data_IF_636927053323
#
_entry.id   IF_636927053323
#
_cell.length_a   1.000
_cell.length_b   1.000
_cell.length_c   1.000
_cell.angle_alpha   90.00
_cell.angle_beta   90.00
_cell.angle_gamma   90.00
#
_symmetry.space_group_name_H-M   'P 1'
#
loop_
_entity.id
_entity.type
_entity.pdbx_description
1 polymer ?
#
# COMPACT_ATOMS: atom_id res chain seq x y z
N UNK A 1 -21.91 -4.71 -36.30
CA UNK A 1 -20.90 -4.10 -37.22
C UNK A 1 -19.85 -3.04 -36.41
N UNK A 2 -18.54 -3.89 -35.50
CA UNK A 2 -18.15 -3.29 -34.55
C UNK A 2 -16.85 -2.59 -34.90
N UNK A 3 -16.94 -1.11 -34.79
CA UNK A 3 -15.98 -0.40 -35.10
C UNK A 3 -15.38 -0.07 -33.79
N UNK A 4 -13.88 -1.13 -33.95
CA UNK A 4 -13.01 -1.13 -32.67
C UNK A 4 -12.73 0.69 -32.62
N UNK A 5 -13.15 1.18 -31.41
CA UNK A 5 -12.63 1.81 -30.36
C UNK A 5 -10.92 1.86 -30.09
N UNK A 6 -9.90 1.83 -30.78
CA UNK A 6 -8.95 2.27 -30.32
C UNK A 6 -8.95 3.32 -29.27
N UNK A 7 -8.72 2.92 -28.15
CA UNK A 7 -8.48 3.41 -26.74
C UNK A 7 -6.79 4.38 -27.06
N UNK A 8 -7.04 5.32 -27.40
CA UNK A 8 -5.83 5.77 -27.06
C UNK A 8 -5.32 6.21 -26.16
N UNK A 9 -4.77 5.94 -25.12
CA UNK A 9 -4.01 6.37 -23.79
C UNK A 9 -3.35 7.72 -24.14
N UNK A 10 -4.51 8.71 -24.19
CA UNK A 10 -3.50 10.13 -23.79
C UNK A 10 -2.75 10.43 -22.45
N UNK A 11 -1.56 9.43 -22.20
CA UNK A 11 -0.76 9.04 -21.37
C UNK A 11 0.24 10.30 -21.49
N UNK A 12 -0.18 11.68 -20.98
CA UNK A 12 0.28 12.86 -21.40
C UNK A 12 0.61 12.62 -19.15
N UNK A 13 2.12 11.43 -19.12
CA UNK A 13 2.30 11.87 -18.15
C UNK A 13 3.41 12.32 -18.35
N UNK A 14 3.28 13.91 -17.75
CA UNK A 14 4.59 14.90 -17.52
C UNK A 14 5.56 14.21 -17.13
N UNK A 15 6.86 13.70 -17.46
CA UNK A 15 7.82 13.43 -16.81
C UNK A 15 8.09 14.95 -16.30
N UNK A 16 8.09 14.51 -14.69
CA UNK A 16 8.80 14.87 -13.96
C UNK A 16 10.27 14.57 -14.05
N UNK A 17 11.11 15.80 -14.10
CA UNK A 17 12.88 15.53 -15.07
C UNK A 17 13.42 16.32 -13.70
N UNK A 18 12.52 16.76 -12.49
CA UNK A 18 12.66 17.15 -11.17
C UNK A 18 13.27 15.96 -10.61
N UNK A 19 14.79 15.74 -9.73
CA UNK A 19 15.13 15.08 -9.40
C UNK A 19 13.90 15.11 -7.92
N UNK A 20 13.77 13.84 -6.79
CA UNK A 20 12.95 14.26 -5.62
C UNK A 20 13.44 15.08 -4.65
N UNK A 21 12.45 15.77 -4.12
CA UNK A 21 13.14 16.82 -3.38
C UNK A 21 14.07 16.26 -2.25
N UNK A 22 15.31 16.88 -1.61
CA UNK A 22 15.77 16.62 -0.90
C UNK A 22 15.01 16.36 0.94
N UNK A 23 15.31 15.59 1.04
CA UNK A 23 14.93 14.68 2.22
C UNK A 23 13.31 14.23 2.20
N UNK A 24 12.85 13.79 0.74
CA UNK A 24 11.60 13.07 0.03
C UNK A 24 11.29 11.81 1.67
N UNK A 25 10.27 11.94 2.09
CA UNK A 25 9.96 10.65 3.06
C UNK A 25 8.48 10.21 2.53
N UNK A 26 8.31 8.97 2.05
CA UNK A 26 6.99 8.17 1.18
C UNK A 26 6.56 7.63 2.51
N UNK A 27 5.31 7.53 2.72
CA UNK A 27 4.15 6.78 3.26
C UNK A 27 3.61 6.10 2.14
N UNK A 28 3.59 4.65 2.09
CA UNK A 28 2.75 3.97 1.19
C UNK A 28 1.82 3.54 1.92
N UNK A 29 0.44 3.69 1.53
CA UNK A 29 -0.62 2.88 1.95
C UNK A 29 -1.41 1.68 1.32
N UNK A 30 -1.12 1.78 -0.10
CA UNK A 30 -1.50 0.70 -0.89
C UNK A 30 -0.12 -0.49 -1.19
N UNK A 31 -0.48 -1.88 -0.83
CA UNK A 31 1.13 -2.77 -1.21
C UNK A 31 1.87 -2.83 -2.97
N UNK A 32 0.64 -2.64 -3.76
CA UNK A 32 0.86 -2.30 -4.75
C UNK A 32 2.20 -1.00 -5.42
N UNK A 33 1.66 -0.03 -4.68
CA UNK A 33 2.06 1.19 -4.80
C UNK A 33 3.66 1.52 -4.13
N UNK A 34 3.54 0.55 -2.83
CA UNK A 34 5.13 0.21 -1.97
C UNK A 34 5.97 -0.78 -3.10
N UNK A 35 5.62 -1.62 -3.87
CA UNK A 35 6.15 -2.29 -4.45
C UNK A 35 6.90 -1.50 -5.98
N UNK A 36 5.92 -0.55 -6.56
CA UNK A 36 6.42 0.41 -7.37
C UNK A 36 7.65 1.42 -6.79
N UNK A 37 7.30 1.89 -5.57
CA UNK A 37 8.59 2.90 -5.02
C UNK A 37 9.89 2.12 -4.65
N UNK A 38 9.60 0.74 -4.65
CA UNK A 38 11.04 -0.12 -4.41
C UNK A 38 11.47 -0.56 -5.88
N UNK A 39 10.47 -0.95 -6.77
CA UNK A 39 11.08 -1.40 -8.12
C UNK A 39 11.86 0.22 -9.27
N UNK A 40 11.14 1.50 -8.46
CA UNK A 40 11.68 2.80 -8.70
C UNK A 40 13.16 3.09 -7.75
N UNK A 41 13.37 2.42 -7.55
CA UNK A 41 14.78 2.42 -6.52
C UNK A 41 14.62 4.01 -5.45
N UNK A 42 13.73 3.46 -5.15
CA UNK A 42 13.13 4.72 -3.91
C UNK A 42 13.16 3.93 -2.10
N UNK A 43 12.98 2.64 -2.31
CA UNK A 43 12.88 2.01 -0.94
C UNK A 43 13.85 3.29 0.36
N UNK A 44 14.74 3.19 0.01
CA UNK A 44 15.55 4.29 1.45
C UNK A 44 14.56 5.22 1.92
N UNK A 45 14.14 6.27 0.55
CA UNK A 45 12.88 6.78 0.72
C UNK A 45 11.57 6.26 1.81
N UNK A 46 11.04 5.09 1.92
CA UNK A 46 9.97 4.83 2.45
C UNK A 46 10.38 4.40 4.02
N UNK A 47 9.22 5.05 4.80
CA UNK A 47 9.11 5.58 5.92
C UNK A 47 8.22 4.91 6.88
N UNK A 48 7.01 4.67 5.95
CA UNK A 48 5.61 4.20 6.50
C UNK A 48 5.17 3.56 5.47
N UNK A 49 4.75 1.96 5.70
CA UNK A 49 3.64 1.14 4.94
C UNK A 49 2.68 0.74 5.45
N UNK A 50 1.07 0.21 4.82
CA UNK A 50 0.20 -0.34 5.50
C UNK A 50 0.70 -1.59 6.28
N UNK A 51 -0.15 -1.77 7.01
CA UNK A 51 -0.05 -2.96 7.72
C UNK A 51 -0.18 -4.51 6.86
N UNK A 52 -1.30 -4.44 5.52
CA UNK A 52 -0.92 -5.41 4.72
C UNK A 52 0.07 -5.39 3.52
N UNK A 53 0.96 -4.93 3.62
CA UNK A 53 2.22 -4.48 2.83
C UNK A 53 3.42 -5.75 3.21
N UNK A 54 3.62 -6.85 2.78
CA UNK A 54 4.73 -8.18 3.36
C UNK A 54 5.83 -7.84 2.00
N UNK A 55 6.11 -7.42 1.16
CA UNK A 55 7.17 -7.17 0.15
C UNK A 55 7.57 -5.58 -0.33
N UNK A 56 8.66 -5.66 -0.51
CA UNK A 56 9.02 -4.08 -1.41
C UNK A 56 10.69 -4.41 -1.41
N UNK A 57 11.09 -4.97 -2.60
CA UNK A 57 10.41 -5.38 -3.47
C UNK A 57 9.80 -6.51 -3.23
N UNK A 58 10.34 -7.67 -2.58
CA UNK A 58 10.41 -8.80 -2.20
C UNK A 58 9.73 -8.62 -0.54
N UNK A 59 9.79 -10.12 0.08
CA UNK A 59 9.61 -10.65 1.10
C UNK A 59 11.25 -10.18 1.90
N UNK A 60 12.63 -10.30 1.14
CA UNK A 60 13.59 -10.20 2.09
C UNK A 60 13.88 -8.39 2.00
N UNK A 61 13.47 -7.50 0.81
CA UNK A 61 13.81 -6.64 1.05
C UNK A 61 12.50 -5.55 1.80
N UNK A 62 11.36 -6.01 1.91
CA UNK A 62 10.45 -5.90 3.16
C UNK A 62 11.16 -5.94 4.64
N UNK A 63 11.41 -7.18 5.20
CA UNK A 63 12.19 -7.49 6.03
C UNK A 63 13.39 -6.59 6.56
N UNK A 64 14.49 -6.40 5.45
CA UNK A 64 15.68 -5.61 5.44
C UNK A 64 15.02 -4.09 6.04
N UNK A 65 14.17 -3.93 5.44
CA UNK A 65 13.52 -2.82 5.28
C UNK A 65 13.17 -1.75 6.77
N UNK A 66 12.05 -3.18 7.01
CA UNK A 66 11.74 -3.28 8.82
C UNK A 66 12.63 -3.06 9.28
N UNK A 67 13.63 -4.07 9.78
CA UNK A 67 14.88 -3.53 10.47
C UNK A 67 15.56 -2.38 10.25
N UNK A 68 15.64 -1.74 9.12
CA UNK A 68 16.09 -0.52 8.90
C UNK A 68 15.04 0.89 9.16
N UNK A 69 14.36 0.23 10.14
CA UNK A 69 14.00 1.55 10.41
C UNK A 69 12.06 1.72 9.84
N UNK A 70 11.60 1.29 8.80
CA UNK A 70 10.18 1.35 8.29
C UNK A 70 9.33 1.19 9.50
N UNK A 71 8.10 1.32 9.16
CA UNK A 71 6.92 1.43 9.92
C UNK A 71 5.85 1.31 8.98
N UNK A 72 4.58 -0.29 9.88
CA UNK A 72 3.73 -0.28 9.56
C UNK A 72 2.76 0.98 10.22
N UNK A 73 1.83 1.63 9.11
CA UNK A 73 1.58 2.69 10.15
C UNK A 73 -0.11 3.02 10.00
N UNK A 74 -0.86 1.34 9.70
CA UNK A 74 -1.80 1.28 9.56
C UNK A 74 -1.70 -0.05 10.31
N UNK A 75 -3.32 -0.26 10.96
CA UNK A 75 -3.61 -1.90 11.95
C UNK A 75 -4.83 -2.12 11.62
N UNK A 76 -5.09 -3.39 11.02
CA UNK A 76 -6.84 -3.66 11.24
C UNK A 76 -7.10 -4.03 12.40
N UNK A 77 -8.75 -3.37 12.45
CA UNK A 77 -9.62 -3.51 13.87
C UNK A 77 -9.89 -4.95 13.92
N UNK A 78 -9.88 -5.99 13.32
CA UNK A 78 -9.82 -7.61 13.37
C UNK A 78 -8.99 -8.09 12.26
N UNK A 79 -8.09 -9.25 13.50
CA UNK A 79 -7.38 -10.12 12.69
C UNK A 79 -7.85 -11.25 12.02
N UNK A 80 -7.99 -11.24 10.86
CA UNK A 80 -8.91 -12.37 10.33
C UNK A 80 -8.09 -13.76 10.31
N UNK A 81 -7.26 -13.65 11.16
CA UNK A 81 -5.80 -15.10 11.38
C UNK A 81 -6.72 -15.57 12.26
N UNK A 82 -7.09 -14.50 13.65
CA UNK A 82 -6.66 -14.70 14.96
C UNK A 82 -8.18 -15.45 15.43
N UNK A 83 -9.43 -15.26 14.78
CA UNK A 83 -10.68 -15.59 15.16
C UNK A 83 -11.51 -16.50 13.95
N UNK A 84 -12.50 -17.13 14.48
CA UNK A 84 -13.49 -17.58 13.47
C UNK A 84 -14.17 -16.97 12.85
N UNK A 85 -14.47 -17.53 11.43
CA UNK A 85 -14.85 -16.75 10.55
C UNK A 85 -16.57 -16.24 10.79
N UNK A 86 -16.87 -17.14 12.63
CA UNK A 86 -18.59 -16.48 12.84
C UNK A 86 -18.63 -15.32 13.61
N UNK A 87 -16.81 -15.11 14.36
CA UNK A 87 -16.37 -14.08 15.49
C UNK A 87 -16.56 -12.71 14.37
N UNK A 88 -15.74 -13.21 13.64
CA UNK A 88 -15.31 -11.98 12.33
C UNK A 88 -16.58 -10.96 11.89
N UNK A 89 -17.84 -12.11 11.14
CA UNK A 89 -18.70 -11.54 11.23
C UNK A 89 -19.48 -11.08 12.60
N UNK A 90 -19.27 -11.15 13.94
CA UNK A 90 -20.01 -10.87 14.65
C UNK A 90 -19.34 -9.29 15.09
N UNK A 91 -17.73 -9.48 15.09
CA UNK A 91 -16.98 -7.91 14.92
C UNK A 91 -17.45 -7.19 14.01
N UNK A 92 -17.26 -7.37 12.65
CA UNK A 92 -17.68 -6.35 11.50
C UNK A 92 -19.16 -5.78 11.98
N UNK A 93 -20.45 -6.73 12.35
CA UNK A 93 -21.45 -5.68 12.90
C UNK A 93 -21.38 -5.11 13.78
N UNK A 94 -20.54 -4.99 15.05
CA UNK A 94 -20.53 -4.37 15.92
C UNK A 94 -19.78 -2.45 15.60
N UNK A 95 -18.90 -3.10 14.79
CA UNK A 95 -18.07 -1.71 13.88
C UNK A 95 -18.93 -1.28 13.13
N UNK A 96 -19.58 -1.79 12.21
CA UNK A 96 -20.30 -1.08 11.38
C UNK A 96 -22.06 -0.43 11.81
N UNK A 97 -22.25 -1.23 13.45
CA UNK A 97 -23.21 -0.36 13.95
C UNK A 97 -22.96 0.99 14.49
N UNK A 98 -21.41 0.71 15.10
CA UNK A 98 -20.62 2.11 16.18
C UNK A 98 -20.37 2.99 15.15
N UNK A 99 -20.05 2.89 14.16
CA UNK A 99 -20.02 3.79 12.63
C UNK A 99 -21.22 4.33 12.18
N UNK A 100 -22.21 4.10 12.67
CA UNK A 100 -23.22 4.82 12.22
C UNK A 100 -24.42 5.00 13.33
N UNK A 101 -23.81 5.44 14.11
CA UNK A 101 -24.03 6.01 15.18
C UNK A 101 -23.55 7.40 15.98
#
# INVERSE_FOLDING_TARGET
>A
NDSKRTLTLDTEMQAVDEAPPDGLRIVSLLPSATEIVGVLGLADRLFGVTHECDCCPDEAGMKQALQAGLRRVTSSAIDPHAISQAAIDAEVKKYAAAAAA
#
